data_IF_466825877467
#
_entry.id   IF_466825877467
#
_cell.length_a   1.000
_cell.length_b   1.000
_cell.length_c   1.000
_cell.angle_alpha   90.00
_cell.angle_beta   90.00
_cell.angle_gamma   90.00
#
_symmetry.space_group_name_H-M   'P 1'
#
loop_
_entity.id
_entity.type
_entity.pdbx_description
1 polymer ?
#
# COMPACT_ATOMS: atom_id res chain seq x y z
N UNK A 1 7.93 -2.88 -2.03
CA UNK A 1 6.41 -2.59 -3.18
C UNK A 1 6.05 -2.83 -2.48
N UNK A 2 4.88 -1.78 -2.79
CA UNK A 2 3.58 -1.50 -1.93
C UNK A 2 2.50 -2.54 -3.31
N UNK A 3 1.47 -3.25 -2.43
CA UNK A 3 0.50 -3.92 -2.94
C UNK A 3 -0.41 -3.96 -2.23
N UNK A 4 -1.20 -3.37 -3.49
CA UNK A 4 -2.86 -3.18 -3.08
C UNK A 4 -4.04 -3.96 -3.49
N UNK A 5 -5.21 -4.75 -2.70
CA UNK A 5 -6.15 -5.60 -3.18
C UNK A 5 -7.39 -5.03 -3.51
N UNK A 6 -7.64 -4.81 -4.80
CA UNK A 6 -8.69 -3.89 -5.54
C UNK A 6 -9.61 -4.74 -5.47
N UNK A 7 -9.79 -6.10 -5.41
CA UNK A 7 -10.93 -7.01 -5.74
C UNK A 7 -11.72 -7.25 -4.50
N UNK A 8 -12.60 -7.83 -4.49
CA UNK A 8 -13.67 -8.33 -3.38
C UNK A 8 -13.75 -9.35 -2.07
N UNK A 9 -12.52 -10.03 -2.91
CA UNK A 9 -11.89 -11.65 -2.09
C UNK A 9 -10.40 -11.46 -2.26
N UNK A 10 -9.96 -12.17 -0.85
CA UNK A 10 -8.65 -12.19 -0.26
C UNK A 10 -7.54 -12.67 -1.49
N UNK A 11 -6.40 -12.14 -2.08
CA UNK A 11 -5.64 -12.60 -2.51
C UNK A 11 -4.27 -13.14 -1.66
N UNK A 12 -3.87 -14.39 -2.30
CA UNK A 12 -2.89 -14.53 -1.74
C UNK A 12 -1.44 -14.43 -3.02
N UNK A 13 -0.40 -13.60 -2.24
CA UNK A 13 0.74 -13.49 -3.65
C UNK A 13 1.84 -14.43 -2.94
N UNK A 14 2.27 -15.10 -3.28
CA UNK A 14 3.46 -15.45 -3.54
C UNK A 14 4.85 -15.09 -3.10
N UNK A 15 5.55 -15.23 -1.85
CA UNK A 15 7.26 -14.59 -1.59
C UNK A 15 7.69 -15.72 -0.58
N UNK A 16 9.17 -15.63 -1.50
CA UNK A 16 10.32 -16.46 -0.84
C UNK A 16 9.63 -18.12 -0.23
N UNK A 17 8.65 -18.57 -0.81
CA UNK A 17 8.43 -19.78 -0.50
C UNK A 17 6.78 -19.80 0.45
N UNK A 18 6.22 -18.33 0.94
CA UNK A 18 5.37 -18.25 1.59
C UNK A 18 4.24 -17.57 1.29
N UNK A 19 3.03 -17.88 1.16
CA UNK A 19 1.81 -17.14 0.59
C UNK A 19 1.49 -16.35 1.53
N UNK A 20 1.87 -14.88 1.09
CA UNK A 20 0.86 -13.39 1.83
C UNK A 20 -0.23 -13.24 1.54
N UNK A 21 -1.59 -12.95 2.53
CA UNK A 21 -2.81 -12.80 2.50
C UNK A 21 -2.77 -11.08 2.19
N UNK A 22 -3.53 -10.85 0.76
CA UNK A 22 -4.05 -9.49 1.14
C UNK A 22 -5.61 -9.58 1.51
N UNK A 23 -6.19 -8.54 1.89
CA UNK A 23 -7.59 -8.93 2.18
C UNK A 23 -8.22 -7.67 1.03
N UNK A 24 -9.51 -8.04 0.80
CA UNK A 24 -9.87 -6.66 -0.26
C UNK A 24 -10.34 -5.17 0.84
N UNK A 25 -9.58 -4.21 -0.40
CA UNK A 25 -9.04 -2.76 -0.17
C UNK A 25 -8.15 -2.83 1.23
N UNK A 26 -7.08 -3.46 1.52
CA UNK A 26 -6.29 -3.82 2.00
C UNK A 26 -4.96 -3.42 1.66
N UNK A 27 -3.55 -3.11 1.94
CA UNK A 27 -2.23 -2.56 1.12
C UNK A 27 -1.37 -2.91 2.18
N UNK A 28 -0.28 -3.46 1.38
CA UNK A 28 0.94 -4.55 2.12
C UNK A 28 2.46 -4.22 1.31
N UNK A 29 2.90 -3.81 2.41
CA UNK A 29 4.23 -3.53 1.80
C UNK A 29 5.09 -5.12 1.58
N UNK A 30 5.18 -5.65 0.50
CA UNK A 30 6.30 -6.63 0.15
C UNK A 30 7.00 -6.05 -0.68
N UNK A 31 8.77 -7.32 -0.72
CA UNK A 31 9.51 -6.96 -1.01
C UNK A 31 9.84 -8.20 -2.14
N UNK A 32 8.54 -8.00 -3.34
CA UNK A 32 8.54 -9.14 -4.60
C UNK A 32 9.39 -8.62 -5.32
N UNK A 33 10.28 -9.44 -5.98
CA UNK A 33 11.23 -9.08 -6.97
C UNK A 33 11.11 -11.07 -7.53
N UNK A 34 12.03 -10.71 -9.20
CA UNK A 34 11.41 -11.74 -9.76
C UNK A 34 10.78 -12.21 -10.34
N UNK A 35 10.78 -13.92 -10.68
CA UNK A 35 9.64 -14.69 -10.47
C UNK A 35 8.11 -14.45 -9.75
N UNK A 36 8.43 -14.05 -8.39
CA UNK A 36 7.33 -13.50 -7.54
C UNK A 36 6.79 -12.68 -7.91
N UNK A 37 7.45 -11.21 -8.27
CA UNK A 37 6.71 -10.24 -9.06
C UNK A 37 6.27 -10.76 -10.38
N UNK A 38 6.50 -11.70 -10.81
CA UNK A 38 6.13 -11.75 -12.27
C UNK A 38 4.08 -12.46 -12.01
N UNK A 39 4.99 -13.34 -11.06
CA UNK A 39 3.58 -14.28 -10.68
C UNK A 39 2.40 -13.61 -10.45
N UNK A 40 3.00 -12.32 -9.20
CA UNK A 40 1.60 -11.16 -8.78
C UNK A 40 0.97 -10.52 -9.76
N UNK A 41 2.14 -10.07 -10.79
CA UNK A 41 1.24 -9.19 -11.82
C UNK A 41 0.47 -10.00 -12.58
N UNK A 42 0.30 -11.39 -12.54
CA UNK A 42 -0.61 -11.92 -13.36
C UNK A 42 -2.21 -11.65 -12.35
N UNK A 43 -2.31 -11.21 -11.42
CA UNK A 43 -3.56 -11.05 -10.94
C UNK A 43 -4.01 -9.51 -10.78
N UNK A 44 -4.94 -9.61 -11.64
CA UNK A 44 -5.64 -8.27 -12.71
C UNK A 44 -6.16 -7.35 -11.46
N UNK A 45 -6.42 -7.99 -10.20
CA UNK A 45 -6.80 -6.69 -8.69
C UNK A 45 -6.29 -6.58 -7.95
N UNK A 46 -4.70 -6.77 -7.90
CA UNK A 46 -3.67 -6.13 -7.72
C UNK A 46 -2.97 -5.16 -8.23
N UNK A 47 -2.58 -3.94 -7.58
CA UNK A 47 -2.07 -2.62 -8.20
C UNK A 47 -0.69 -2.52 -6.87
N UNK A 48 0.02 -2.04 -8.04
CA UNK A 48 1.61 -2.84 -7.45
C UNK A 48 2.00 -0.60 -7.40
N UNK A 49 2.90 -0.61 -6.40
CA UNK A 49 3.54 0.84 -6.42
C UNK A 49 4.63 0.81 -6.02
N UNK A 50 5.70 0.97 -6.52
CA UNK A 50 7.13 1.01 -6.13
C UNK A 50 7.34 1.92 -4.97
N UNK A 51 7.45 1.45 -4.03
CA UNK A 51 7.81 2.40 -2.59
C UNK A 51 9.02 2.87 -2.71
N UNK A 52 9.49 4.08 -3.83
CA UNK A 52 10.10 4.68 -3.72
C UNK A 52 9.91 5.23 -2.60
N UNK A 53 11.16 5.11 -1.28
CA UNK A 53 11.25 6.00 -0.21
C UNK A 53 11.32 7.58 -0.90
N UNK A 54 10.61 8.68 0.33
CA UNK A 54 11.12 10.09 -0.44
C UNK A 54 12.16 10.14 -0.12
N UNK A 55 13.37 10.45 -1.15
CA UNK A 55 14.01 11.03 -0.48
C UNK A 55 14.08 12.41 -0.11
N UNK A 56 14.48 12.33 1.32
CA UNK A 56 13.81 13.43 2.33
C UNK A 56 13.22 14.62 1.25
N UNK A 57 11.75 14.29 1.92
CA UNK A 57 11.20 14.99 2.10
C UNK A 57 11.37 16.61 3.27
N UNK A 58 12.01 17.56 2.68
CA UNK A 58 12.48 18.67 2.95
C UNK A 58 10.69 19.56 3.08
N UNK A 59 10.39 19.62 4.30
CA UNK A 59 9.43 20.33 4.80
C UNK A 59 7.94 20.76 3.76
N UNK A 60 7.70 19.31 4.19
CA UNK A 60 6.14 19.45 4.45
C UNK A 60 5.54 19.33 6.08
N UNK A 61 5.79 20.16 6.80
CA UNK A 61 5.57 20.00 8.02
C UNK A 61 4.35 21.04 8.51
N UNK A 62 3.11 20.79 8.82
CA UNK A 62 2.01 21.43 9.31
C UNK A 62 0.74 21.53 8.25
N UNK A 63 -0.11 20.67 7.84
CA UNK A 63 -1.17 20.73 7.41
C UNK A 63 -2.21 19.51 8.60
N UNK A 64 -2.17 19.30 9.30
CA UNK A 64 -3.65 19.00 10.05
C UNK A 64 -3.54 19.03 11.76
N UNK A 65 -4.02 20.42 12.00
CA UNK A 65 -5.29 20.27 13.74
C UNK A 65 -6.63 21.23 12.82
N UNK A 66 -7.39 20.48 12.89
CA UNK A 66 -8.99 20.65 12.00
C UNK A 66 -9.49 21.28 13.28
N UNK A 67 -10.61 22.17 12.68
CA UNK A 67 -11.43 22.98 13.31
C UNK A 67 -11.82 22.97 14.97
N UNK A 68 -11.82 23.40 15.51
CA UNK A 68 -13.21 22.99 16.68
C UNK A 68 -13.52 24.40 17.17
N UNK A 69 -14.85 25.24 16.95
CA UNK A 69 -15.08 25.92 17.72
C UNK A 69 -15.09 27.62 18.01
N UNK A 70 -15.70 28.63 17.04
CA UNK A 70 -17.01 28.81 17.47
C UNK A 70 -17.16 29.72 19.08
N UNK A 71 -17.48 31.15 18.84
CA UNK A 71 -18.09 31.80 19.65
C UNK A 71 -17.26 32.14 21.17
N UNK A 72 -17.97 33.96 21.46
CA UNK A 72 -17.98 34.38 22.48
C UNK A 72 -16.93 34.58 23.19
N UNK A 73 -16.38 35.64 24.26
CA UNK A 73 -17.52 36.98 24.16
C UNK A 73 -16.40 38.09 24.56
#
# INVERSE_FOLDING_TARGET
MKVTNSGTAPRGVYLGGTIKLIRPGASRELALEGDDLVQAKKINVLSFEEVVEPESAEKADRTAKTKSKEQAK
#
